data_IF_183674365443
#
_entry.id   IF_183674365443
#
_cell.length_a   1.000
_cell.length_b   1.000
_cell.length_c   1.000
_cell.angle_alpha   90.00
_cell.angle_beta   90.00
_cell.angle_gamma   90.00
#
_symmetry.space_group_name_H-M   'P 1'
#
loop_
_entity.id
_entity.type
_entity.pdbx_description
1 polymer ?
#
# COMPACT_ATOMS: atom_id res chain seq x y z
N UNK A 1 1.50 24.26 4.54
CA UNK A 1 1.94 23.78 3.09
C UNK A 1 3.07 22.66 3.76
N UNK A 2 4.22 23.37 4.73
CA UNK A 2 5.32 22.62 5.40
C UNK A 2 5.02 21.44 6.30
N UNK A 3 3.86 21.47 7.15
CA UNK A 3 3.60 20.36 7.89
C UNK A 3 2.84 18.87 7.04
N UNK A 4 2.18 19.67 6.31
CA UNK A 4 1.61 18.49 5.16
C UNK A 4 2.63 17.56 4.42
N UNK A 5 3.78 18.19 3.71
CA UNK A 5 4.54 17.80 3.22
C UNK A 5 5.24 16.98 3.62
N UNK A 6 6.15 17.04 5.45
CA UNK A 6 6.63 16.22 5.86
C UNK A 6 5.85 15.45 7.06
N UNK A 7 4.34 15.55 6.66
CA UNK A 7 3.77 13.82 7.55
C UNK A 7 3.15 13.18 5.91
N UNK A 8 3.45 13.74 4.62
CA UNK A 8 2.94 13.10 3.33
C UNK A 8 4.23 12.48 3.18
N UNK A 9 5.23 13.01 3.16
CA UNK A 9 6.30 12.95 2.50
C UNK A 9 6.68 11.79 1.46
N UNK A 10 6.96 10.99 2.49
CA UNK A 10 6.89 9.37 1.71
C UNK A 10 5.59 8.98 1.02
N UNK A 11 4.10 9.32 1.51
CA UNK A 11 3.25 8.44 0.41
C UNK A 11 3.51 9.32 -1.05
N UNK A 12 3.60 11.19 -0.90
CA UNK A 12 4.17 11.77 -1.82
C UNK A 12 5.48 11.77 -2.76
N UNK A 13 6.52 10.55 -2.39
CA UNK A 13 7.88 10.10 -2.75
C UNK A 13 7.58 8.91 -3.49
N UNK A 14 6.51 8.06 -3.05
CA UNK A 14 5.89 6.35 -3.48
C UNK A 14 4.95 6.96 -4.27
N UNK A 15 4.19 8.04 -4.76
CA UNK A 15 3.52 8.06 -5.99
C UNK A 15 4.01 8.91 -7.18
N UNK A 16 5.06 9.57 -6.92
CA UNK A 16 6.13 10.37 -7.63
C UNK A 16 7.13 8.80 -8.39
N UNK A 17 7.35 7.79 -7.98
CA UNK A 17 7.98 7.28 -8.28
C UNK A 17 7.12 6.01 -9.14
N UNK A 18 5.73 5.83 -8.83
CA UNK A 18 5.26 5.14 -9.35
C UNK A 18 4.93 5.88 -10.58
N UNK A 19 3.79 7.05 -10.54
CA UNK A 19 3.65 8.55 -11.66
C UNK A 19 5.20 8.62 -13.02
N UNK A 20 6.47 8.19 -12.10
CA UNK A 20 7.40 8.39 -13.27
C UNK A 20 7.57 7.28 -13.79
N UNK A 21 7.80 6.06 -13.11
CA UNK A 21 7.76 4.73 -13.89
C UNK A 21 7.09 4.69 -14.67
N UNK A 22 5.46 4.80 -14.55
CA UNK A 22 4.43 4.68 -14.97
C UNK A 22 4.20 5.57 -16.80
N UNK A 23 4.68 6.90 -16.30
CA UNK A 23 4.83 7.60 -17.85
C UNK A 23 6.13 7.24 -18.67
N UNK A 24 7.19 6.95 -17.90
CA UNK A 24 8.61 6.16 -18.66
C UNK A 24 7.76 4.60 -19.67
N UNK A 25 7.18 3.88 -18.71
CA UNK A 25 6.44 2.43 -19.42
C UNK A 25 5.40 2.22 -20.52
N UNK A 26 4.70 3.90 -20.29
CA UNK A 26 3.36 3.52 -20.77
C UNK A 26 3.49 3.88 -22.50
N UNK A 27 4.49 4.12 -23.26
CA UNK A 27 5.29 4.73 -24.42
C UNK A 27 5.14 2.97 -25.27
N UNK A 28 5.85 1.79 -24.15
CA UNK A 28 5.86 0.51 -24.42
C UNK A 28 5.36 -0.44 -24.08
N UNK A 29 4.04 0.32 -23.53
CA UNK A 29 2.94 -1.02 -23.06
C UNK A 29 1.78 -0.98 -24.03
N UNK A 30 1.46 -2.60 -24.56
CA UNK A 30 0.21 -2.97 -25.45
C UNK A 30 -0.51 -1.89 -24.83
N UNK A 31 -1.71 -1.89 -26.19
CA UNK A 31 -3.32 -1.08 -25.58
C UNK A 31 -4.16 -1.93 -24.82
N UNK A 32 -3.89 -3.21 -24.50
CA UNK A 32 -4.38 -4.00 -23.38
C UNK A 32 -3.53 -4.22 -22.22
N UNK A 33 -3.49 -4.54 -21.34
CA UNK A 33 -3.12 -4.52 -20.47
C UNK A 33 -3.95 -5.75 -19.16
N UNK A 34 -2.97 -7.54 -18.94
CA UNK A 34 -3.37 -7.40 -18.43
C UNK A 34 -3.71 -7.53 -16.73
N UNK A 35 -4.99 -7.27 -16.14
CA UNK A 35 -5.28 -6.68 -14.80
C UNK A 35 -5.04 -8.44 -14.12
N UNK A 36 -4.12 -8.69 -13.45
CA UNK A 36 -3.69 -9.45 -12.64
C UNK A 36 -4.66 -9.84 -11.36
N UNK A 37 -4.69 -8.82 -11.21
CA UNK A 37 -5.46 -8.59 -10.02
C UNK A 37 -7.49 -8.43 -9.42
N UNK A 38 -7.57 -8.34 -10.56
CA UNK A 38 -9.34 -9.19 -10.91
C UNK A 38 -9.22 -10.24 -11.29
N UNK A 39 -10.50 -10.74 -10.67
CA UNK A 39 -10.91 -12.40 -10.64
C UNK A 39 -12.57 -12.38 -11.37
N UNK A 40 -12.75 -12.60 -12.61
CA UNK A 40 -11.96 -12.77 -13.69
C UNK A 40 -10.91 -12.32 -14.24
N UNK A 41 -9.26 -12.89 -14.79
CA UNK A 41 -8.51 -11.94 -15.11
C UNK A 41 -9.45 -11.38 -16.25
N UNK A 42 -9.23 -9.83 -16.36
CA UNK A 42 -9.58 -9.00 -17.33
C UNK A 42 -8.41 -8.33 -18.15
N UNK A 43 -8.77 -8.02 -19.15
CA UNK A 43 -7.90 -7.45 -20.09
C UNK A 43 -8.29 -5.54 -19.83
N UNK A 44 -7.56 -4.58 -19.45
CA UNK A 44 -7.72 -3.03 -19.10
C UNK A 44 -7.15 -2.33 -20.07
N UNK A 45 -7.66 -1.54 -20.37
CA UNK A 45 -6.94 0.03 -21.32
C UNK A 45 -5.67 0.06 -20.60
N UNK A 46 -4.58 0.67 -21.31
CA UNK A 46 -3.29 0.77 -20.58
C UNK A 46 -3.48 2.39 -20.06
N UNK A 47 -4.33 2.70 -19.85
CA UNK A 47 -4.29 3.89 -19.55
C UNK A 47 -5.35 3.76 -17.52
N UNK A 48 -5.79 2.67 -17.42
CA UNK A 48 -6.10 1.90 -16.24
C UNK A 48 -4.85 2.10 -15.36
N UNK A 49 -3.90 2.07 -15.79
CA UNK A 49 -2.71 2.03 -15.21
C UNK A 49 -2.12 3.31 -14.16
N UNK A 50 -2.61 4.36 -15.00
CA UNK A 50 -2.39 5.68 -15.13
C UNK A 50 -3.33 6.43 -13.92
N UNK A 51 -4.45 5.81 -13.90
CA UNK A 51 -5.95 5.78 -13.48
C UNK A 51 -5.61 5.34 -11.94
N UNK A 52 -5.08 4.32 -11.97
CA UNK A 52 -4.69 3.61 -10.58
C UNK A 52 -3.51 4.44 -9.75
N UNK A 53 -2.45 4.96 -10.70
CA UNK A 53 -1.33 5.37 -10.10
C UNK A 53 -2.00 6.85 -9.57
N UNK A 54 -2.99 7.55 -10.33
CA UNK A 54 -3.54 8.99 -10.07
C UNK A 54 -4.14 8.67 -8.27
N UNK A 55 -4.75 7.81 -8.41
CA UNK A 55 -6.00 7.09 -7.25
C UNK A 55 -5.17 6.73 -6.15
N UNK A 56 -3.82 6.24 -6.23
CA UNK A 56 -3.02 5.64 -4.84
C UNK A 56 -2.99 6.84 -4.23
N UNK A 57 -2.59 8.24 -4.07
CA UNK A 57 -2.04 9.33 -3.82
C UNK A 57 -3.32 9.75 -2.47
N UNK A 58 -4.52 9.89 -3.27
CA UNK A 58 -5.91 10.08 -2.26
C UNK A 58 -6.56 8.87 -1.63
N UNK A 59 -5.97 7.23 -2.50
CA UNK A 59 -6.47 5.83 -1.85
C UNK A 59 -5.30 6.37 -0.46
N UNK A 60 -3.84 6.02 -0.26
CA UNK A 60 -3.40 6.54 0.68
C UNK A 60 -3.73 7.24 1.73
N UNK A 61 -3.75 8.49 1.43
CA UNK A 61 -4.38 9.34 2.21
C UNK A 61 -5.64 9.17 2.82
N UNK A 62 -7.17 8.75 2.61
CA UNK A 62 -8.02 8.17 2.66
C UNK A 62 -7.81 7.00 3.77
N UNK A 63 -6.85 5.91 3.53
CA UNK A 63 -6.48 4.85 4.86
C UNK A 63 -5.78 5.73 5.69
N UNK A 64 -5.12 6.51 5.52
CA UNK A 64 -4.53 7.33 6.73
C UNK A 64 -5.42 8.13 7.57
N UNK A 65 -6.42 8.81 7.07
CA UNK A 65 -7.16 9.80 7.35
C UNK A 65 -8.91 8.46 8.08
N UNK A 66 -8.95 7.47 7.38
CA UNK A 66 -9.36 6.28 8.39
C UNK A 66 -9.43 5.83 9.16
N UNK A 67 -7.86 5.80 9.44
CA UNK A 67 -7.08 5.35 10.52
C UNK A 67 -6.94 5.81 11.62
N UNK A 68 -6.91 7.35 10.89
CA UNK A 68 -6.98 8.76 12.30
C UNK A 68 -8.20 8.60 13.13
N UNK A 69 -9.51 8.32 11.83
CA UNK A 69 -10.65 8.67 12.48
C UNK A 69 -10.95 6.98 13.63
N UNK A 70 -10.68 5.83 12.91
CA UNK A 70 -10.46 4.38 13.78
C UNK A 70 -10.00 4.84 15.13
N UNK A 71 -8.83 5.53 15.40
CA UNK A 71 -7.81 5.68 16.32
C UNK A 71 -8.76 6.60 17.48
N UNK A 72 -9.04 8.12 16.57
CA UNK A 72 -10.36 8.97 17.16
C UNK A 72 -11.07 8.52 18.18
N UNK A 73 -11.90 7.19 17.54
CA UNK A 73 -12.57 6.16 18.38
C UNK A 73 -12.97 5.39 19.19
N UNK A 74 -11.35 4.71 19.10
CA UNK A 74 -11.15 3.77 19.81
C UNK A 74 -9.35 4.28 20.85
N UNK A 75 -9.05 5.35 21.36
CA UNK A 75 -8.05 5.73 22.01
C UNK A 75 -7.21 4.82 22.73
N UNK A 76 -7.90 3.74 22.95
CA UNK A 76 -7.00 2.37 24.00
C UNK A 76 -6.14 1.44 22.95
N UNK A 77 -6.76 1.85 21.39
CA UNK A 77 -6.22 1.07 19.82
C UNK A 77 -4.89 2.03 19.54
N UNK A 78 -5.28 3.23 19.75
CA UNK A 78 -4.27 4.18 18.94
C UNK A 78 -3.08 4.43 19.94
N UNK A 79 -3.32 4.16 21.46
CA UNK A 79 -2.06 3.81 22.32
C UNK A 79 -1.18 2.94 21.68
N UNK A 80 -1.88 1.67 21.37
CA UNK A 80 -1.16 0.42 21.30
C UNK A 80 -0.41 0.40 19.58
N UNK A 81 -1.19 1.16 18.48
CA UNK A 81 -0.91 0.93 17.03
C UNK A 81 -0.21 2.50 16.54
N UNK A 82 -0.33 3.06 17.51
CA UNK A 82 0.48 4.58 16.57
C UNK A 82 1.71 4.53 15.69
N UNK A 83 2.96 3.73 15.78
CA UNK A 83 2.72 3.37 14.97
C UNK A 83 2.26 2.55 13.07
N UNK A 84 1.37 1.95 13.01
CA UNK A 84 0.57 1.48 12.06
C UNK A 84 0.77 2.19 11.77
N UNK A 85 -0.36 3.55 12.12
CA UNK A 85 -0.97 4.71 11.03
C UNK A 85 0.22 5.47 10.17
N UNK A 86 1.84 5.36 10.46
CA UNK A 86 2.52 5.96 9.85
C UNK A 86 3.32 4.69 9.04
N UNK A 87 2.99 3.03 9.03
CA UNK A 87 3.46 2.03 8.00
C UNK A 87 2.47 1.57 6.77
N UNK A 88 0.92 1.85 7.87
CA UNK A 88 -0.07 1.15 6.44
C UNK A 88 0.01 2.18 5.33
N UNK A 89 -0.19 3.46 5.34
CA UNK A 89 -0.18 4.09 3.88
C UNK A 89 1.24 3.72 2.97
N UNK A 90 2.54 3.80 3.90
CA UNK A 90 3.72 3.43 3.00
C UNK A 90 3.13 2.22 2.42
N UNK A 91 2.49 0.98 3.04
CA UNK A 91 2.54 -0.52 2.77
C UNK A 91 1.49 -0.43 1.98
N UNK A 92 0.23 -0.16 1.81
CA UNK A 92 -0.60 0.07 0.98
C UNK A 92 -0.35 0.95 -0.26
N UNK A 93 0.47 1.70 -1.04
CA UNK A 93 1.36 2.36 -1.80
C UNK A 93 2.51 1.27 -2.22
N UNK A 94 3.18 0.70 -1.59
CA UNK A 94 4.09 -0.18 -2.17
C UNK A 94 3.30 -1.62 -2.77
N UNK A 95 2.14 -2.09 -2.41
CA UNK A 95 1.33 -3.00 -2.51
C UNK A 95 0.38 -2.74 -3.89
N UNK A 96 0.60 -1.43 -4.11
CA UNK A 96 -0.50 -0.99 -5.08
C UNK A 96 0.81 -0.95 -6.68
N UNK A 97 1.78 -0.30 -6.16
CA UNK A 97 2.90 -0.19 -6.76
C UNK A 97 3.52 -1.79 -7.49
N UNK A 98 3.42 -2.59 -7.04
CA UNK A 98 3.85 -3.74 -6.76
C UNK A 98 2.79 -4.58 -7.83
N UNK A 99 1.47 -3.96 -7.57
CA UNK A 99 0.39 -4.68 -8.55
C UNK A 99 0.83 -3.89 -9.80
N UNK A 100 1.04 -2.95 -10.12
CA UNK A 100 0.97 -2.18 -11.37
C UNK A 100 2.17 -2.88 -12.13
N UNK A 101 3.51 -2.86 -11.60
CA UNK A 101 4.67 -3.42 -12.16
C UNK A 101 4.61 -4.85 -12.74
N UNK A 102 3.80 -6.04 -11.92
CA UNK A 102 3.11 -6.96 -12.19
C UNK A 102 2.48 -7.13 -13.48
N UNK A 103 1.16 -5.80 -13.68
CA UNK A 103 0.40 -5.58 -14.63
C UNK A 103 1.80 -5.39 -15.89
N UNK A 104 2.56 -4.91 -15.80
CA UNK A 104 3.21 -4.25 -16.71
C UNK A 104 3.97 -5.43 -17.17
N UNK A 105 5.14 -5.90 -16.50
CA UNK A 105 5.69 -7.51 -16.84
C UNK A 105 4.91 -8.71 -17.13
N UNK A 106 2.96 -8.72 -16.79
CA UNK A 106 2.85 -9.72 -17.70
C UNK A 106 2.70 -9.23 -19.14
N UNK A 107 2.36 -8.03 -19.48
CA UNK A 107 2.20 -7.26 -20.77
C UNK A 107 3.10 -7.58 -21.59
N UNK A 108 4.66 -8.17 -21.12
CA UNK A 108 5.65 -8.49 -21.30
C UNK A 108 6.18 -10.18 -21.30
N UNK A 109 4.59 -10.80 -21.05
CA UNK A 109 4.89 -12.05 -20.84
C UNK A 109 5.22 -12.68 -19.49
N UNK A 110 5.93 -11.90 -18.72
CA UNK A 110 6.29 -12.30 -17.67
C UNK A 110 4.84 -12.64 -16.45
N UNK A 111 4.73 -13.72 -16.26
CA UNK A 111 3.57 -13.84 -15.19
C UNK A 111 4.20 -14.49 -13.83
N UNK A 112 3.88 -13.15 -13.27
CA UNK A 112 4.19 -12.41 -11.73
C UNK A 112 3.23 -13.35 -11.27
N UNK A 113 2.98 -14.19 -10.04
CA UNK A 113 1.69 -14.25 -9.10
C UNK A 113 1.95 -13.24 -7.79
N UNK A 114 1.08 -12.16 -8.82
CA UNK A 114 0.78 -10.86 -7.66
C UNK A 114 0.02 -11.56 -6.69
N UNK A 115 -1.34 -12.38 -6.85
CA UNK A 115 -1.94 -12.55 -5.78
C UNK A 115 -1.00 -12.90 -4.49
N UNK A 116 0.24 -13.62 -4.50
CA UNK A 116 1.10 -14.21 -3.80
C UNK A 116 1.86 -13.26 -3.08
N UNK A 117 2.09 -12.30 -3.98
CA UNK A 117 2.83 -10.63 -3.11
C UNK A 117 2.08 -9.98 -2.44
N UNK A 118 0.50 -9.33 -2.76
CA UNK A 118 -0.49 -8.74 -1.91
C UNK A 118 -0.82 -10.02 -0.96
N UNK A 119 -0.91 -11.82 -0.92
CA UNK A 119 -0.94 -12.32 0.35
C UNK A 119 0.14 -12.00 1.17
N UNK A 120 1.22 -12.51 1.06
CA UNK A 120 2.66 -11.80 1.62
C UNK A 120 2.65 -10.73 2.50
N UNK A 121 2.35 -9.81 1.80
CA UNK A 121 1.85 -8.10 2.20
C UNK A 121 0.70 -8.11 3.03
N UNK A 122 0.09 -8.59 2.61
CA UNK A 122 -1.23 -8.59 3.88
C UNK A 122 -0.56 -9.40 5.09
N UNK A 123 -0.47 -11.04 4.86
CA UNK A 123 -0.01 -11.65 5.97
C UNK A 123 1.31 -10.85 6.81
N UNK A 124 2.31 -10.15 6.18
CA UNK A 124 3.39 -9.39 6.66
C UNK A 124 2.59 -7.98 7.93
N UNK A 125 1.77 -7.37 7.04
CA UNK A 125 0.73 -6.37 7.92
C UNK A 125 0.24 -7.10 9.34
N UNK A 126 -0.46 -8.60 8.88
CA UNK A 126 -1.26 -8.88 9.92
C UNK A 126 -0.07 -9.90 11.16
N UNK A 127 1.01 -10.23 10.86
CA UNK A 127 2.30 -10.80 11.81
C UNK A 127 2.78 -9.44 12.15
N UNK A 128 2.58 -8.27 11.76
CA UNK A 128 3.29 -6.82 12.23
C UNK A 128 2.53 -6.23 13.02
N UNK A 129 0.82 -6.67 12.99
CA UNK A 129 -0.21 -6.30 13.61
C UNK A 129 -0.28 -7.13 15.24
N UNK A 130 0.32 -8.53 15.02
CA UNK A 130 0.35 -9.81 16.42
C UNK A 130 1.51 -9.54 16.71
N UNK A 131 2.51 -8.68 16.09
CA UNK A 131 3.74 -8.82 16.94
C UNK A 131 4.08 -7.55 17.57
N UNK A 132 3.08 -6.36 17.28
CA UNK A 132 2.81 -5.22 18.30
C UNK A 132 2.03 -5.56 19.64
N UNK A 133 0.79 -6.53 19.28
CA UNK A 133 0.23 -7.01 20.13
C UNK A 133 1.44 -7.90 21.81
N UNK A 134 1.55 -8.64 20.44
CA UNK A 134 2.55 -9.54 21.73
C UNK A 134 3.89 -8.70 22.20
N UNK A 135 4.82 -8.04 22.04
CA UNK A 135 5.15 -7.01 22.21
C UNK A 135 4.88 -6.45 23.65
N UNK A 136 3.55 -5.68 23.84
CA UNK A 136 3.14 -5.09 25.18
C UNK A 136 2.90 -5.77 25.84
N UNK A 137 1.94 -7.38 25.36
CA UNK A 137 2.03 -8.54 26.96
C UNK A 137 3.26 -9.14 27.83
N UNK A 138 4.34 -9.00 26.64
CA UNK A 138 5.52 -8.90 27.25
C UNK A 138 6.25 -8.08 28.27
N UNK A 139 5.75 -6.46 27.93
CA UNK A 139 5.81 -5.73 28.62
C UNK A 139 5.03 -5.74 29.64
N UNK A 140 4.20 -6.24 29.98
CA UNK A 140 2.99 -5.77 31.10
C UNK A 140 3.93 -6.90 32.36
N UNK A 141 4.05 -7.91 31.49
CA UNK A 141 5.08 -8.92 32.58
C UNK A 141 5.76 -9.00 33.24
N UNK A 142 6.70 -7.79 32.72
CA UNK A 142 8.20 -7.72 33.19
C UNK A 142 7.94 -6.30 34.06
N UNK A 143 6.90 -6.06 34.36
CA UNK A 143 7.00 -4.75 35.13
C UNK A 143 6.86 -5.79 36.81
N UNK A 144 8.09 -5.74 37.76
CA UNK A 144 8.40 -6.56 38.97
C UNK A 144 7.46 -5.18 40.07
N UNK A 145 6.48 -5.55 40.37
CA UNK A 145 5.73 -4.80 41.98
C UNK A 145 6.78 -4.50 42.63
#
# INVERSE_FOLDING_TARGET
MKAFLKTYWLELALFAVALVGEVMVLPFLPESVPVYWNIPFCQAPKWTLLLLTVTQLPGACLVRFGLHLYFAKYPAVALTFGSLERLVPPLFSVALILCQLSSVLGSFGLFFPVLYVLLAELVFLALLCIGLAASKHKGRSGRPR
#
